data_IF_709168047650
#
_entry.id   IF_709168047650
#
_cell.length_a   1.000
_cell.length_b   1.000
_cell.length_c   1.000
_cell.angle_alpha   90.00
_cell.angle_beta   90.00
_cell.angle_gamma   90.00
#
_symmetry.space_group_name_H-M   'P 1'
#
loop_
_entity.id
_entity.type
_entity.pdbx_description
1 polymer ?
#
# COMPACT_ATOMS: atom_id res chain seq x y z
N UNK A 1 1.86 48.62 11.80
CA UNK A 1 2.65 48.56 12.41
C UNK A 1 2.85 48.90 14.13
N UNK A 2 2.29 47.60 14.36
CA UNK A 2 1.86 47.76 15.64
C UNK A 2 2.56 46.61 16.58
N UNK A 3 2.71 47.44 17.78
CA UNK A 3 3.64 46.83 18.98
C UNK A 3 3.75 45.69 19.26
N UNK A 4 5.65 45.59 19.75
CA UNK A 4 6.31 44.31 20.42
C UNK A 4 5.26 44.40 22.21
N UNK A 5 5.00 43.58 22.56
CA UNK A 5 5.06 43.68 24.00
C UNK A 5 6.45 43.06 24.84
N UNK A 6 6.27 43.98 25.29
CA UNK A 6 7.83 43.58 26.22
C UNK A 6 7.67 41.96 27.22
N UNK A 7 9.01 41.05 27.19
CA UNK A 7 9.20 40.29 28.14
C UNK A 7 8.85 41.06 29.78
N UNK A 8 7.63 41.06 30.28
CA UNK A 8 7.38 40.84 31.85
C UNK A 8 8.12 39.44 32.65
N UNK A 9 9.15 39.66 33.27
CA UNK A 9 9.93 38.85 33.83
C UNK A 9 9.32 39.15 35.27
N UNK A 10 8.20 38.32 35.31
CA UNK A 10 7.43 37.96 37.17
C UNK A 10 7.27 37.30 37.47
N UNK A 11 8.86 36.34 38.17
CA UNK A 11 9.36 35.48 39.07
C UNK A 11 7.88 35.26 40.39
N UNK A 12 7.37 34.96 40.01
CA UNK A 12 6.15 34.55 41.27
C UNK A 12 5.97 33.29 41.61
N UNK A 13 6.35 32.22 42.11
CA UNK A 13 6.59 30.65 42.42
C UNK A 13 5.73 30.52 42.95
N UNK A 14 4.65 29.98 42.90
CA UNK A 14 3.61 28.56 42.88
C UNK A 14 4.05 27.16 42.87
N UNK A 15 3.90 26.83 43.87
CA UNK A 15 4.83 25.05 43.75
C UNK A 15 3.44 24.32 43.91
N UNK A 16 3.26 24.11 42.09
CA UNK A 16 2.04 22.88 41.97
C UNK A 16 1.29 23.21 40.27
N UNK A 17 1.85 23.85 40.01
CA UNK A 17 1.49 23.84 38.57
C UNK A 17 2.26 22.55 37.33
N UNK A 18 1.20 21.83 37.69
CA UNK A 18 1.95 20.51 36.33
C UNK A 18 1.22 21.28 35.07
N UNK A 19 2.52 21.22 34.43
CA UNK A 19 3.18 21.66 33.39
C UNK A 19 2.34 20.73 32.21
N UNK A 20 1.20 20.22 31.47
CA UNK A 20 0.17 20.16 31.09
C UNK A 20 1.20 19.68 29.47
N UNK A 21 2.29 19.38 29.29
CA UNK A 21 2.62 19.69 27.63
C UNK A 21 2.02 18.75 26.83
N UNK A 22 0.86 19.75 26.56
CA UNK A 22 -0.02 18.87 25.31
C UNK A 22 0.79 18.97 23.75
N UNK A 23 0.91 17.84 23.13
CA UNK A 23 2.18 17.55 21.77
C UNK A 23 0.42 18.47 21.34
N UNK A 24 0.61 19.32 20.56
CA UNK A 24 -0.35 19.41 19.85
C UNK A 24 -0.51 18.95 18.71
N UNK A 25 -1.78 17.76 18.36
CA UNK A 25 -1.99 17.36 16.79
C UNK A 25 -1.70 18.12 16.10
N UNK A 26 -0.89 18.50 14.96
CA UNK A 26 -1.23 19.61 14.42
C UNK A 26 -2.01 18.96 13.01
N UNK A 27 -2.77 19.48 12.92
CA UNK A 27 -4.18 19.33 11.81
C UNK A 27 -3.85 19.27 10.46
N UNK A 28 -2.61 20.13 10.06
CA UNK A 28 -2.06 20.27 8.95
C UNK A 28 -1.68 18.58 8.49
N UNK A 29 -0.89 18.09 9.35
CA UNK A 29 -0.45 16.61 8.71
C UNK A 29 -1.45 15.61 7.95
N UNK A 30 -2.59 15.74 9.08
CA UNK A 30 -3.96 14.71 8.40
C UNK A 30 -4.16 15.87 7.36
N UNK A 31 -4.73 16.73 7.28
CA UNK A 31 -5.06 17.35 5.81
C UNK A 31 -3.97 17.12 4.82
N UNK A 32 -2.85 17.23 4.49
CA UNK A 32 -1.92 16.39 3.91
C UNK A 32 -1.93 15.24 3.44
N UNK A 33 -3.06 14.42 4.41
CA UNK A 33 -2.93 13.11 4.28
C UNK A 33 -4.61 13.11 3.16
N UNK A 34 -5.85 13.60 3.47
CA UNK A 34 -6.89 14.02 2.71
C UNK A 34 -6.28 14.36 1.62
N UNK A 35 -5.47 15.80 1.11
CA UNK A 35 -5.20 15.96 -0.12
C UNK A 35 -4.29 15.01 -0.89
N UNK A 36 -3.69 13.67 -0.15
CA UNK A 36 -3.25 13.14 -0.87
C UNK A 36 -4.42 11.86 -2.15
N UNK A 37 -5.43 11.88 -1.47
CA UNK A 37 -6.97 11.59 -2.04
C UNK A 37 -6.67 9.74 -1.86
N UNK A 38 -6.51 8.96 -0.65
CA UNK A 38 -6.14 7.88 0.15
C UNK A 38 -7.54 6.84 -0.94
N UNK A 39 -8.80 7.32 -1.17
CA UNK A 39 -10.00 6.90 -1.76
C UNK A 39 -9.44 6.67 -3.30
N UNK A 40 -8.38 7.67 -4.26
CA UNK A 40 -8.87 7.40 -5.66
C UNK A 40 -7.27 6.22 -5.44
N UNK A 41 -6.30 5.54 -4.81
CA UNK A 41 -5.46 4.92 -4.83
C UNK A 41 -6.33 4.03 -4.29
N UNK A 42 -7.18 4.21 -3.39
CA UNK A 42 -7.75 2.39 -2.96
C UNK A 42 -8.51 2.01 -4.10
N UNK A 43 -9.08 2.93 -4.51
CA UNK A 43 -10.35 2.45 -5.62
C UNK A 43 -8.99 2.23 -7.47
N UNK A 44 -8.40 2.60 -7.17
CA UNK A 44 -7.84 2.26 -8.27
C UNK A 44 -6.96 0.94 -8.13
N UNK A 45 -6.18 0.48 -7.19
CA UNK A 45 -6.03 -0.54 -6.39
C UNK A 45 -6.73 -1.66 -6.53
N UNK A 46 -7.99 -1.50 -6.57
CA UNK A 46 -8.94 -2.50 -6.70
C UNK A 46 -9.71 -3.03 -8.42
N UNK A 47 -9.74 -1.09 -8.64
CA UNK A 47 -10.04 -1.55 -10.38
C UNK A 47 -8.93 -2.54 -11.08
N UNK A 48 -7.38 -2.27 -11.11
CA UNK A 48 -6.70 -2.98 -11.54
C UNK A 48 -6.42 -4.15 -11.08
N UNK A 49 -7.05 -4.97 -9.80
CA UNK A 49 -7.13 -6.15 -9.37
C UNK A 49 -8.02 -6.45 -10.12
N UNK A 50 -9.55 -6.02 -10.45
CA UNK A 50 -10.72 -6.75 -10.79
C UNK A 50 -10.03 -6.73 -12.54
N UNK A 51 -9.77 -6.04 -13.36
CA UNK A 51 -9.27 -5.94 -14.60
C UNK A 51 -8.58 -7.21 -14.69
N UNK A 52 -7.36 -7.65 -13.59
CA UNK A 52 -6.32 -8.56 -14.18
C UNK A 52 -6.95 -10.14 -13.58
N UNK A 53 -7.92 -9.72 -12.87
CA UNK A 53 -8.59 -11.37 -12.36
C UNK A 53 -9.93 -11.54 -13.84
N UNK A 54 -10.33 -10.67 -14.41
CA UNK A 54 -10.94 -10.34 -15.79
C UNK A 54 -10.07 -11.20 -16.71
N UNK A 55 -8.86 -10.95 -16.81
CA UNK A 55 -8.29 -11.29 -18.00
C UNK A 55 -7.77 -12.47 -18.32
N UNK A 56 -7.51 -13.11 -16.40
CA UNK A 56 -7.10 -14.97 -16.26
C UNK A 56 -8.53 -15.49 -16.74
N UNK A 57 -9.54 -15.06 -16.36
CA UNK A 57 -11.01 -15.69 -16.62
C UNK A 57 -11.03 -16.30 -18.04
N UNK A 58 -11.08 -14.64 -18.70
CA UNK A 58 -11.06 -15.26 -20.11
C UNK A 58 -9.76 -16.06 -20.47
N UNK A 59 -8.71 -16.11 -20.46
CA UNK A 59 -7.51 -17.14 -20.44
C UNK A 59 -8.01 -18.70 -20.53
N UNK A 60 -8.48 -18.79 -19.16
CA UNK A 60 -9.08 -20.08 -18.34
C UNK A 60 -10.05 -20.37 -19.62
N UNK A 61 -10.67 -19.63 -20.30
CA UNK A 61 -12.14 -20.00 -20.62
C UNK A 61 -11.78 -20.43 -21.99
N UNK A 62 -10.77 -19.73 -22.77
CA UNK A 62 -10.09 -20.03 -24.10
C UNK A 62 -9.22 -21.00 -24.32
N UNK A 63 -9.48 -22.07 -23.09
CA UNK A 63 -8.52 -23.55 -22.72
C UNK A 63 -6.98 -22.88 -23.17
N UNK A 64 -6.30 -21.97 -23.15
CA UNK A 64 -4.94 -21.90 -22.32
C UNK A 64 -4.70 -21.91 -21.33
N UNK A 65 -4.62 -23.80 -21.10
CA UNK A 65 -4.95 -24.26 -19.62
C UNK A 65 -2.85 -24.13 -18.79
N UNK A 66 -2.32 -24.80 -19.60
CA UNK A 66 -1.00 -25.05 -19.03
C UNK A 66 -0.66 -23.58 -18.45
N UNK A 67 -0.83 -22.34 -19.23
CA UNK A 67 -0.37 -20.74 -18.62
C UNK A 67 -1.62 -20.74 -17.33
N UNK A 68 -2.53 -21.02 -17.23
CA UNK A 68 -3.43 -20.52 -16.59
C UNK A 68 -3.47 -21.19 -15.03
N UNK A 69 -2.56 -22.46 -14.99
CA UNK A 69 -2.48 -22.59 -13.77
C UNK A 69 -1.63 -21.98 -12.51
N UNK A 70 -0.84 -21.98 -13.00
CA UNK A 70 -0.23 -20.97 -12.54
C UNK A 70 -0.61 -19.62 -12.05
N UNK A 71 -0.90 -18.96 -13.88
CA UNK A 71 -0.80 -17.44 -13.03
C UNK A 71 -2.46 -17.54 -12.45
N UNK A 72 -3.32 -18.83 -12.10
CA UNK A 72 -4.64 -18.41 -11.59
C UNK A 72 -4.20 -18.79 -10.07
N UNK A 73 -3.81 -19.74 -9.65
CA UNK A 73 -3.35 -20.04 -8.12
C UNK A 73 -2.59 -18.57 -7.53
N UNK A 74 -1.49 -18.24 -8.03
CA UNK A 74 -0.79 -16.36 -7.89
C UNK A 74 -1.14 -15.78 -8.39
N UNK A 75 -2.11 -14.93 -8.99
CA UNK A 75 -2.97 -13.93 -9.52
C UNK A 75 -4.05 -13.95 -8.85
N UNK A 76 -5.09 -15.27 -9.04
CA UNK A 76 -6.68 -15.04 -8.04
C UNK A 76 -6.13 -14.30 -6.62
N UNK A 77 -5.30 -15.11 -5.67
CA UNK A 77 -4.60 -15.07 -4.69
C UNK A 77 -4.29 -13.94 -4.51
N UNK A 78 -2.95 -13.38 -5.25
CA UNK A 78 -2.77 -11.97 -5.58
C UNK A 78 -3.74 -10.96 -5.38
N UNK A 79 -4.65 -10.99 -6.06
CA UNK A 79 -5.79 -9.99 -6.55
C UNK A 79 -6.49 -10.14 -5.21
N UNK A 80 -7.16 -10.61 -4.79
CA UNK A 80 -7.72 -11.13 -3.49
C UNK A 80 -7.28 -10.33 -2.28
N UNK A 81 -5.61 -10.25 -2.30
CA UNK A 81 -5.13 -10.04 -1.25
C UNK A 81 -5.16 -8.48 -1.40
N UNK A 82 -5.21 -7.68 -2.62
CA UNK A 82 -5.13 -6.48 -3.16
C UNK A 82 -6.41 -5.79 -3.13
N UNK A 83 -7.52 -6.27 -3.25
CA UNK A 83 -8.92 -6.03 -3.24
C UNK A 83 -9.25 -5.79 -1.41
N UNK A 84 -8.63 -6.73 -1.03
CA UNK A 84 -9.09 -6.19 0.68
C UNK A 84 -8.16 -4.60 1.15
N UNK A 85 -6.68 -4.91 0.86
CA UNK A 85 -5.50 -3.52 1.06
C UNK A 85 -6.26 -2.50 0.36
N UNK A 86 -7.05 -2.43 -0.73
CA UNK A 86 -7.80 -1.38 -1.71
C UNK A 86 -8.94 -0.76 -0.74
N UNK A 87 -10.04 -1.84 -0.21
CA UNK A 87 -11.06 -1.63 0.46
C UNK A 87 -10.80 -1.22 2.07
N UNK A 88 -9.78 -1.87 2.55
CA UNK A 88 -9.02 -0.65 3.78
C UNK A 88 -8.53 0.06 3.70
N UNK A 89 -7.73 0.77 2.75
CA UNK A 89 -7.33 2.05 1.76
C UNK A 89 -8.58 3.20 2.19
N UNK A 90 -9.54 2.04 1.30
CA UNK A 90 -10.93 3.28 1.46
C UNK A 90 -10.99 3.35 2.62
N UNK A 91 -11.83 2.77 3.37
CA UNK A 91 -12.01 2.99 4.84
C UNK A 91 -11.11 3.24 5.61
N UNK A 92 -9.83 3.52 5.61
CA UNK A 92 -8.73 4.40 6.29
C UNK A 92 -8.98 5.93 6.21
N UNK A 93 -9.61 6.66 5.21
CA UNK A 93 -10.20 7.67 5.33
C UNK A 93 -11.21 8.36 6.65
N UNK A 94 -11.58 7.12 6.99
CA UNK A 94 -12.24 7.87 8.29
C UNK A 94 -11.50 8.06 9.41
N UNK A 95 -9.87 7.82 9.16
CA UNK A 95 -9.12 8.24 10.64
C UNK A 95 -9.20 7.40 11.50
N UNK A 96 -9.44 6.19 11.50
CA UNK A 96 -9.65 4.96 12.86
C UNK A 96 -8.60 5.25 13.06
N UNK A 97 -7.55 4.80 13.56
CA UNK A 97 -6.08 4.19 14.43
C UNK A 97 -6.10 2.72 14.29
N UNK A 98 -6.66 2.05 14.39
CA UNK A 98 -6.81 0.95 14.18
C UNK A 98 -7.09 -0.01 12.95
N UNK A 99 -7.58 0.76 11.98
CA UNK A 99 -8.32 1.07 10.72
C UNK A 99 -6.63 0.81 9.83
N UNK A 100 -6.24 2.12 10.29
CA UNK A 100 -5.12 2.48 9.44
C UNK A 100 -4.11 1.55 9.95
N UNK A 101 -3.44 1.18 10.81
CA UNK A 101 -2.79 -0.31 11.41
C UNK A 101 -3.24 -1.57 10.61
N UNK A 102 -4.50 -2.14 10.35
CA UNK A 102 -4.52 -3.09 9.52
C UNK A 102 -4.25 -2.61 7.80
N UNK A 103 -4.64 -1.47 7.68
CA UNK A 103 -4.52 -0.63 6.70
C UNK A 103 -3.22 -1.13 6.06
N UNK A 104 -2.07 -0.69 6.98
CA UNK A 104 -0.33 -0.48 6.37
C UNK A 104 -0.04 -2.09 6.38
N UNK A 105 -0.71 -3.03 7.21
CA UNK A 105 -0.12 -4.51 7.36
C UNK A 105 -0.56 -5.10 5.62
N UNK A 106 -1.86 -4.73 5.53
CA UNK A 106 -2.07 -5.33 4.17
C UNK A 106 -1.39 -4.88 3.54
N UNK A 107 -1.60 -3.60 3.19
CA UNK A 107 -0.19 -3.29 2.13
C UNK A 107 1.30 -4.01 1.90
N UNK A 108 1.74 -3.75 3.13
CA UNK A 108 2.89 -5.05 3.11
C UNK A 108 2.60 -6.15 2.45
N UNK A 109 1.61 -6.97 2.81
CA UNK A 109 1.71 -8.05 2.38
C UNK A 109 1.26 -8.16 0.87
N UNK A 110 0.00 -6.91 0.39
CA UNK A 110 0.09 -6.86 -0.95
C UNK A 110 1.22 -7.19 -1.95
N UNK A 111 2.19 -5.95 -1.37
CA UNK A 111 3.43 -5.65 -2.06
C UNK A 111 4.28 -6.79 -1.86
N UNK A 112 4.09 -7.77 -0.81
CA UNK A 112 4.72 -8.85 -0.52
C UNK A 112 4.27 -9.92 -1.67
N UNK A 113 3.15 -10.80 -1.87
CA UNK A 113 2.38 -10.96 -2.48
C UNK A 113 2.56 -10.83 -4.46
N UNK A 114 2.16 -9.61 -4.13
CA UNK A 114 3.03 -8.71 -5.93
C UNK A 114 4.28 -9.06 -6.41
N UNK A 115 5.59 -9.26 -5.60
CA UNK A 115 6.93 -8.91 -5.91
C UNK A 115 6.78 -10.64 -6.03
N UNK A 116 6.21 -11.85 -5.15
CA UNK A 116 6.53 -13.33 -5.36
C UNK A 116 5.83 -13.64 -6.67
N UNK A 117 4.71 -13.06 -6.85
CA UNK A 117 4.05 -13.37 -8.21
C UNK A 117 5.08 -13.23 -9.62
N UNK A 118 5.39 -11.75 -9.22
CA UNK A 118 6.71 -11.35 -10.21
C UNK A 118 7.38 -12.63 -10.42
N UNK A 119 8.67 -12.52 -9.55
CA UNK A 119 9.19 -13.99 -9.51
C UNK A 119 8.72 -15.02 -9.65
N UNK A 120 7.86 -15.93 -9.28
CA UNK A 120 7.61 -17.32 -10.26
C UNK A 120 7.08 -16.91 -11.72
N UNK A 121 6.24 -15.94 -11.96
CA UNK A 121 6.16 -15.68 -13.42
C UNK A 121 7.04 -15.56 -14.29
N UNK A 122 8.64 -14.64 -13.38
CA UNK A 122 10.25 -14.82 -14.23
C UNK A 122 10.63 -16.11 -14.36
N UNK A 123 10.57 -17.05 -13.67
CA UNK A 123 10.93 -18.37 -13.21
C UNK A 123 10.53 -19.61 -14.16
N UNK A 124 8.93 -19.50 -13.93
CA UNK A 124 8.12 -20.41 -14.79
C UNK A 124 8.05 -20.47 -16.29
N UNK A 125 7.79 -19.11 -16.72
CA UNK A 125 7.57 -18.56 -17.68
C UNK A 125 8.00 -19.21 -19.31
N UNK A 126 9.85 -18.71 -18.88
CA UNK A 126 10.57 -19.13 -20.17
C UNK A 126 10.42 -20.24 -20.68
N UNK A 127 9.95 -21.29 -20.04
CA UNK A 127 9.95 -23.15 -21.12
C UNK A 127 8.76 -23.18 -21.71
N UNK A 128 7.62 -21.80 -21.82
CA UNK A 128 6.15 -21.63 -22.37
C UNK A 128 6.74 -21.46 -23.89
N UNK A 129 7.55 -20.25 -24.20
CA UNK A 129 7.50 -19.53 -25.49
C UNK A 129 7.87 -19.90 -26.23
N UNK A 130 8.68 -21.27 -26.66
CA UNK A 130 9.19 -21.73 -27.64
C UNK A 130 7.58 -22.23 -28.38
N UNK A 131 7.24 -21.65 -29.57
CA UNK A 131 6.45 -22.40 -30.70
C UNK A 131 7.23 -23.87 -30.81
N UNK A 132 6.83 -24.95 -30.18
CA UNK A 132 7.13 -26.52 -30.12
C UNK A 132 6.59 -26.57 -31.76
N UNK A 133 7.24 -26.41 -32.93
CA UNK A 133 6.81 -26.77 -34.26
C UNK A 133 7.77 -27.26 -34.82
N UNK A 134 8.31 -28.29 -34.62
CA UNK A 134 9.65 -28.57 -35.67
C UNK A 134 9.25 -28.53 -37.32
N UNK A 135 7.82 -28.77 -37.74
CA UNK A 135 7.54 -29.19 -38.96
C UNK A 135 6.21 -28.36 -39.57
N UNK A 136 6.12 -27.54 -39.48
CA UNK A 136 4.97 -26.70 -40.14
C UNK A 136 5.04 -25.77 -41.22
N UNK A 137 4.62 -25.69 -42.42
CA UNK A 137 4.48 -24.80 -43.37
C UNK A 137 4.19 -23.49 -43.28
N UNK A 138 4.43 -22.38 -43.72
CA UNK A 138 4.75 -20.93 -43.88
C UNK A 138 3.50 -20.11 -43.02
N UNK A 139 2.02 -20.57 -43.24
CA UNK A 139 1.46 -20.33 -42.76
C UNK A 139 1.13 -20.28 -41.12
N UNK A 140 1.35 -21.02 -40.87
CA UNK A 140 1.17 -21.48 -39.49
C UNK A 140 2.23 -20.71 -38.59
N UNK A 141 3.49 -20.74 -39.19
CA UNK A 141 4.80 -19.59 -38.61
C UNK A 141 4.38 -18.38 -38.03
N UNK A 142 3.44 -17.78 -39.05
CA UNK A 142 3.10 -16.27 -39.08
C UNK A 142 1.73 -16.56 -37.95
N UNK A 143 1.16 -17.30 -37.62
CA UNK A 143 -0.08 -17.49 -36.92
C UNK A 143 0.61 -17.18 -35.65
N UNK A 144 1.41 -18.29 -35.36
CA UNK A 144 2.65 -18.85 -34.16
C UNK A 144 2.79 -17.46 -33.62
N UNK A 145 4.01 -17.04 -34.58
CA UNK A 145 4.63 -15.79 -33.93
C UNK A 145 3.57 -14.53 -33.58
N UNK A 146 2.67 -14.34 -34.51
CA UNK A 146 1.38 -13.17 -33.85
C UNK A 146 1.09 -13.71 -32.57
N UNK A 147 0.41 -15.01 -32.11
CA UNK A 147 0.30 -15.64 -30.86
C UNK A 147 1.54 -15.10 -29.69
N UNK A 148 2.65 -15.60 -29.96
CA UNK A 148 3.46 -15.41 -29.58
C UNK A 148 3.99 -13.95 -28.91
N UNK A 149 4.25 -13.48 -29.61
CA UNK A 149 4.22 -11.28 -29.69
C UNK A 149 2.89 -11.30 -28.80
N UNK A 150 1.72 -11.16 -28.87
CA UNK A 150 0.60 -11.37 -28.01
C UNK A 150 0.61 -11.56 -26.69
N UNK A 151 0.84 -12.93 -26.70
CA UNK A 151 1.37 -13.47 -25.20
C UNK A 151 2.31 -12.69 -24.49
N UNK A 152 3.49 -12.37 -25.18
CA UNK A 152 4.43 -11.65 -25.10
C UNK A 152 4.19 -10.10 -23.98
N UNK A 153 3.80 -9.84 -24.76
CA UNK A 153 3.14 -8.12 -25.04
C UNK A 153 2.06 -8.41 -23.83
N UNK A 154 1.15 -9.31 -23.22
CA UNK A 154 0.52 -9.44 -22.52
C UNK A 154 0.99 -9.70 -20.90
N UNK A 155 2.19 -10.80 -20.99
CA UNK A 155 3.11 -10.65 -20.02
C UNK A 155 3.37 -9.22 -19.73
N UNK A 156 3.92 -8.80 -20.18
CA UNK A 156 4.84 -7.50 -20.35
C UNK A 156 3.71 -6.87 -19.61
N UNK A 157 2.41 -6.09 -20.22
CA UNK A 157 1.24 -5.60 -19.46
C UNK A 157 1.29 -5.85 -17.90
N UNK A 158 1.07 -7.20 -17.52
CA UNK A 158 0.67 -7.84 -16.36
C UNK A 158 1.72 -7.39 -15.24
N UNK A 159 2.76 -7.66 -16.00
CA UNK A 159 4.12 -7.00 -15.29
C UNK A 159 4.38 -5.73 -14.33
N UNK A 160 3.81 -4.74 -15.87
CA UNK A 160 3.90 -3.28 -15.67
C UNK A 160 2.61 -3.42 -14.95
N UNK A 161 1.48 -3.91 -14.57
CA UNK A 161 0.23 -4.03 -13.48
C UNK A 161 0.70 -4.15 -11.99
N UNK A 162 1.27 -5.28 -11.81
CA UNK A 162 1.81 -5.38 -10.59
C UNK A 162 2.94 -4.38 -9.99
N UNK A 163 3.95 -3.98 -10.72
CA UNK A 163 4.58 -2.71 -10.98
C UNK A 163 3.72 -1.47 -10.53
N UNK A 164 2.84 -1.39 -10.80
CA UNK A 164 1.96 -0.20 -10.35
C UNK A 164 1.39 -0.28 -9.21
N UNK A 165 0.84 -1.78 -8.53
CA UNK A 165 0.32 -2.03 -7.64
C UNK A 165 1.21 -2.14 -6.14
N UNK A 166 2.50 -2.73 -6.10
CA UNK A 166 3.39 -2.25 -5.60
C UNK A 166 3.71 -0.84 -5.63
N UNK A 167 3.68 -0.33 -6.94
CA UNK A 167 3.66 1.47 -6.07
C UNK A 167 2.55 2.26 -5.15
N UNK A 168 1.61 1.28 -5.66
CA UNK A 168 0.32 2.06 -5.03
C UNK A 168 0.62 1.49 -3.23
N UNK A 169 1.23 0.48 -3.29
CA UNK A 169 0.64 -0.05 -1.94
C UNK A 169 1.76 0.51 -0.94
N UNK A 170 2.96 0.96 -1.56
CA UNK A 170 4.03 1.04 -0.68
C UNK A 170 3.81 2.88 -0.30
N UNK A 171 3.03 3.51 -1.37
CA UNK A 171 2.29 4.91 -1.51
C UNK A 171 1.40 4.94 -0.60
N UNK A 172 0.42 3.88 0.04
CA UNK A 172 -0.52 4.03 1.03
C UNK A 172 0.39 3.38 2.31
N UNK A 173 1.20 2.57 2.32
CA UNK A 173 2.14 2.31 3.55
C UNK A 173 2.63 3.66 3.81
N UNK A 174 3.45 4.18 3.13
CA UNK A 174 3.79 5.84 3.81
C UNK A 174 2.70 6.78 4.30
N UNK A 175 1.72 6.62 3.48
CA UNK A 175 0.61 7.27 4.10
C UNK A 175 0.47 7.20 5.33
N UNK A 176 -0.16 5.39 5.50
CA UNK A 176 -0.32 5.01 6.94
C UNK A 176 0.43 5.64 8.14
N UNK A 177 1.82 5.26 7.55
CA UNK A 177 3.01 5.37 8.65
C UNK A 177 2.77 6.58 9.42
N UNK A 178 2.68 7.79 8.24
CA UNK A 178 2.75 9.08 9.22
C UNK A 178 2.03 9.28 9.77
N UNK A 179 0.65 9.31 9.33
CA UNK A 179 -0.49 9.46 10.39
C UNK A 179 -0.64 8.60 11.75
N UNK A 180 -0.15 7.05 11.96
CA UNK A 180 0.26 6.51 12.64
C UNK A 180 1.00 7.34 13.52
N UNK A 181 2.31 7.91 13.57
CA UNK A 181 2.99 8.23 14.11
C UNK A 181 2.39 9.42 14.68
N UNK A 182 1.72 9.89 14.01
CA UNK A 182 0.73 11.85 14.47
C UNK A 182 0.02 11.28 15.73
N UNK A 183 -0.44 10.41 15.46
CA UNK A 183 -1.82 10.02 16.10
C UNK A 183 -1.87 8.50 17.46
N UNK A 184 -1.06 7.82 16.87
CA UNK A 184 -0.75 7.10 18.27
C UNK A 184 -0.44 7.49 19.89
N UNK A 185 -1.00 7.01 20.22
CA UNK A 185 -0.76 7.47 22.07
C UNK A 185 0.66 7.31 22.49
N UNK A 186 1.41 8.08 22.15
CA UNK A 186 2.92 7.63 22.96
C UNK A 186 2.80 7.43 24.21
N UNK A 187 2.84 6.03 24.30
CA UNK A 187 3.31 4.77 25.33
C UNK A 187 4.27 5.00 26.03
N UNK A 188 4.71 6.48 26.04
CA UNK A 188 5.77 6.61 26.56
C UNK A 188 6.43 8.07 27.26
N UNK A 189 5.60 8.99 27.18
CA UNK A 189 6.00 10.29 27.88
C UNK A 189 6.68 9.60 29.16
N UNK A 190 7.72 10.19 30.12
CA UNK A 190 7.60 9.88 31.39
C UNK A 190 7.74 11.11 32.27
N UNK A 191 6.13 10.54 32.68
CA UNK A 191 5.71 11.72 33.74
C UNK A 191 6.79 11.77 34.96
N UNK A 192 7.92 13.23 34.76
CA UNK A 192 8.60 13.51 35.65
C UNK A 192 8.33 14.18 36.62
N UNK A 193 7.52 13.17 38.10
CA UNK A 193 7.25 14.09 38.99
C UNK A 193 8.50 14.10 39.90
N UNK A 194 8.55 15.34 39.86
CA UNK A 194 9.77 16.48 41.14
C UNK A 194 8.90 16.55 42.33
N UNK A 195 9.19 15.62 42.94
CA UNK A 195 8.60 15.50 44.72
C UNK A 195 9.52 16.59 45.33
N UNK A 196 9.32 17.78 45.79
CA UNK A 196 10.03 19.02 46.43
C UNK A 196 10.24 18.25 47.99
N UNK A 197 11.20 18.42 48.62
CA UNK A 197 11.63 18.23 49.88
C UNK A 197 10.31 18.82 50.94
N UNK A 198 9.64 18.14 51.97
CA UNK A 198 9.02 18.18 53.08
C UNK A 198 8.97 19.78 53.57
N UNK A 199 8.13 20.32 54.11
CA UNK A 199 8.22 21.89 54.91
C UNK A 199 8.70 21.31 55.84
N UNK A 200 9.67 22.01 56.92
CA UNK A 200 9.80 21.76 57.85
C UNK A 200 8.41 22.72 58.80
N UNK A 201 8.00 21.93 59.81
CA UNK A 201 6.48 22.49 60.55
C UNK A 201 7.28 23.19 62.14
#
# INVERSE_FOLDING_TARGET
MEDEPQIDSGEDRNPGEVLHIRFQKTPNQTLKYLEAEPKILGVTQIAFAVFFTFMVVVFYVNSMAMYTDVDMVTGCTASMIIIIAGSLAIAAQNLHLPTLKACLGMQVVACTASVISIFLHLIVFPSIYHCWVHEVESSQKTTCNNLSTGFGNYLGLQKLVMAVQIALSATLAAYCCKVIQCCSPVSSVPVITVNGPPDPQ
#
